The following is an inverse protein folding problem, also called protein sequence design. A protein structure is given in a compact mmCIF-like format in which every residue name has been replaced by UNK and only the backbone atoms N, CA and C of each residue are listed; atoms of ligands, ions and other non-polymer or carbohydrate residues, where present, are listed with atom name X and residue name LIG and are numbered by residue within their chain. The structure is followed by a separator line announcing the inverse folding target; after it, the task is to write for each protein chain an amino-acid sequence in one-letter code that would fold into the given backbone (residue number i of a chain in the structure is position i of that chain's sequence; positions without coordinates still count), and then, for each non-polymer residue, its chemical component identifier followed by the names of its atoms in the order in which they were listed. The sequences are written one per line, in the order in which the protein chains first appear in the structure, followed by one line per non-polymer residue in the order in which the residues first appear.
data_IF_668874543925
#
_entry.id   IF_668874543925
#
_cell.length_a   1.000
_cell.length_b   1.000
_cell.length_c   1.000
_cell.angle_alpha   90.00
_cell.angle_beta   90.00
_cell.angle_gamma   90.00
#
_symmetry.space_group_name_H-M   'P 1'
#
loop_
_entity.id
_entity.type
_entity.pdbx_description
1 polymer ?
#
# COMPACT_ATOMS: atom_id res chain seq x y z
N UNK A 1 19.67 -5.72 -12.31
CA UNK A 1 18.27 -6.35 -12.50
C UNK A 1 17.72 -6.24 -11.30
N UNK A 2 16.44 -5.58 -11.77
CA UNK A 2 15.35 -5.61 -10.05
C UNK A 2 14.63 -7.44 -10.36
N UNK A 3 14.73 -7.74 -9.26
CA UNK A 3 14.29 -9.23 -9.14
C UNK A 3 13.12 -8.95 -7.88
N UNK A 4 12.22 -10.30 -8.55
CA UNK A 4 11.57 -10.56 -8.79
C UNK A 4 10.98 -9.85 -10.61
N UNK A 5 11.26 -10.65 -11.69
CA UNK A 5 11.05 -10.01 -13.04
C UNK A 5 9.49 -9.60 -12.98
N UNK A 6 8.91 -8.79 -14.31
CA UNK A 6 7.74 -8.71 -14.22
C UNK A 6 7.08 -9.73 -15.28
N UNK A 7 7.50 -10.62 -15.66
CA UNK A 7 6.77 -11.87 -16.45
C UNK A 7 6.26 -12.87 -15.23
N UNK A 8 7.66 -12.97 -14.23
CA UNK A 8 7.27 -13.80 -13.06
C UNK A 8 6.27 -13.47 -12.21
N UNK A 9 6.31 -11.87 -12.08
CA UNK A 9 5.14 -11.59 -11.14
C UNK A 9 3.58 -11.73 -11.70
N UNK A 10 3.58 -10.71 -13.04
CA UNK A 10 2.15 -11.14 -13.78
C UNK A 10 1.79 -12.31 -13.73
N UNK A 11 2.69 -13.18 -14.11
CA UNK A 11 2.00 -14.54 -15.00
C UNK A 11 1.17 -15.04 -15.91
N UNK A 12 1.57 -13.50 -16.76
CA UNK A 12 0.35 -12.95 -18.09
C UNK A 12 -0.62 -12.93 -17.28
N UNK A 13 -1.12 -12.82 -16.68
CA UNK A 13 -2.81 -12.51 -16.03
C UNK A 13 -3.15 -11.43 -16.31
N UNK A 14 -2.17 -10.49 -16.00
CA UNK A 14 -2.94 -9.10 -16.23
C UNK A 14 -1.40 -7.81 -16.79
N UNK A 15 -2.21 -6.68 -17.04
CA UNK A 15 -1.33 -5.69 -17.43
C UNK A 15 -0.20 -5.40 -16.64
N UNK A 16 0.86 -4.73 -17.27
CA UNK A 16 1.84 -4.17 -16.27
C UNK A 16 1.16 -2.52 -15.81
N UNK A 17 0.71 -1.85 -16.24
CA UNK A 17 -0.40 -0.91 -15.69
C UNK A 17 -0.90 -1.34 -14.37
N UNK A 18 -1.50 -2.75 -14.18
CA UNK A 18 -2.33 -2.91 -12.78
C UNK A 18 -1.30 -3.41 -11.80
N UNK A 19 -0.51 -4.29 -12.37
CA UNK A 19 0.32 -4.47 -11.01
C UNK A 19 1.46 -3.26 -11.13
N UNK A 20 1.70 -2.15 -11.20
CA UNK A 20 2.25 -1.19 -10.66
C UNK A 20 0.63 -0.41 -9.98
N UNK A 21 -0.37 -0.04 -9.78
CA UNK A 21 -1.64 -0.19 -8.97
C UNK A 21 -1.56 -0.99 -8.16
N UNK A 22 -1.30 -1.94 -7.86
CA UNK A 22 -1.32 -3.38 -7.14
C UNK A 22 -0.24 -3.33 -6.51
N UNK A 23 0.90 -3.28 -6.58
CA UNK A 23 2.15 -2.49 -5.92
C UNK A 23 2.04 -0.85 -4.86
N UNK A 24 1.28 -0.19 -5.89
CA UNK A 24 1.45 1.15 -5.40
C UNK A 24 0.38 1.08 -3.81
N UNK A 25 -0.76 0.41 -4.27
CA UNK A 25 -1.84 -0.24 -2.97
C UNK A 25 -1.09 -0.85 -2.06
N UNK A 26 -0.55 -2.29 -2.41
CA UNK A 26 0.30 -3.07 -1.65
C UNK A 26 1.64 -1.70 -0.24
N UNK A 27 2.13 -1.14 -1.22
CA UNK A 27 3.19 -0.57 -0.57
C UNK A 27 2.67 0.90 0.70
N UNK A 28 1.29 1.11 0.19
CA UNK A 28 0.71 2.18 0.86
C UNK A 28 0.15 1.37 2.63
N UNK A 29 -0.43 0.16 2.44
CA UNK A 29 -0.56 -1.03 3.33
C UNK A 29 0.66 -0.89 4.32
N UNK A 30 1.96 -1.38 3.60
CA UNK A 30 3.19 -1.69 4.62
C UNK A 30 3.42 -0.55 5.47
N UNK A 31 3.01 0.61 4.56
CA UNK A 31 3.81 2.17 5.04
C UNK A 31 2.47 2.24 6.65
N UNK A 32 1.42 2.23 5.97
CA UNK A 32 0.25 2.62 7.36
C UNK A 32 0.58 1.37 8.44
N UNK A 33 0.76 0.23 8.26
CA UNK A 33 1.70 -0.94 9.10
C UNK A 33 2.55 -0.53 9.75
N UNK A 34 3.64 0.13 9.29
CA UNK A 34 4.61 1.29 10.18
C UNK A 34 4.37 1.68 10.88
N UNK A 35 3.69 2.74 10.71
CA UNK A 35 3.05 4.26 11.11
C UNK A 35 2.26 3.03 12.36
N UNK A 36 1.65 2.49 12.47
CA UNK A 36 0.80 1.45 13.48
C UNK A 36 1.63 1.08 14.32
N UNK A 37 2.88 0.35 13.93
CA UNK A 37 3.31 -0.41 15.06
C UNK A 37 4.41 0.75 15.53
N UNK A 38 4.81 1.62 15.21
CA UNK A 38 5.79 2.82 15.60
C UNK A 38 4.43 3.64 16.98
N UNK A 39 3.55 4.00 16.59
CA UNK A 39 2.64 4.71 17.56
C UNK A 39 2.51 3.61 18.79
N UNK A 40 2.14 2.11 18.23
CA UNK A 40 2.16 1.34 19.52
C UNK A 40 3.29 0.91 20.58
N UNK A 41 4.68 0.98 19.62
CA UNK A 41 5.82 0.72 20.24
C UNK A 41 6.24 2.30 21.02
N UNK A 42 5.85 3.54 20.70
CA UNK A 42 6.14 4.71 21.17
C UNK A 42 5.40 5.10 22.49
N UNK A 43 3.39 4.30 22.86
CA UNK A 43 2.84 3.87 24.08
C UNK A 43 3.47 3.31 24.40
N UNK A 44 3.90 2.20 24.15
CA UNK A 44 4.61 1.05 25.51
C UNK A 44 6.08 1.33 25.94
N UNK A 45 6.35 2.28 25.11
CA UNK A 45 7.61 3.07 25.84
C UNK A 45 7.36 4.62 26.81
N UNK A 46 6.62 5.26 26.66
CA UNK A 46 6.00 6.03 27.70
C UNK A 46 5.47 5.14 28.66
N UNK A 47 4.61 4.26 28.14
CA UNK A 47 4.19 3.41 29.76
C UNK A 47 5.09 2.87 30.75
N UNK A 48 6.59 3.21 30.13
CA UNK A 48 7.26 2.07 30.86
C UNK A 48 7.01 0.43 30.69
N UNK A 49 6.27 0.18 29.75
CA UNK A 49 6.32 -1.26 29.69
C UNK A 49 7.24 -2.38 29.03
N UNK A 50 8.05 -1.67 28.50
CA UNK A 50 9.30 -2.38 28.15
C UNK A 50 10.50 -1.19 27.79
N UNK A 51 11.85 -2.16 28.41
CA UNK A 51 12.93 -1.73 28.28
C UNK A 51 13.80 -1.67 26.60
N UNK A 52 12.89 -2.49 25.72
CA UNK A 52 13.57 -2.51 24.57
C UNK A 52 13.21 -1.04 23.94
N UNK A 53 14.70 -1.07 22.64
CA UNK A 53 14.33 -0.15 21.96
C UNK A 53 13.56 0.21 21.03
N UNK A 54 12.73 1.10 20.42
CA UNK A 54 11.86 1.66 19.73
C UNK A 54 11.90 0.86 18.20
N UNK A 55 13.29 0.87 17.89
CA UNK A 55 14.00 0.29 16.60
C UNK A 55 13.43 -1.40 16.53
N UNK A 56 14.01 -2.08 18.02
CA UNK A 56 13.60 -3.33 18.26
C UNK A 56 12.15 -3.72 17.77
N UNK A 57 11.45 -3.23 18.25
CA UNK A 57 9.88 -3.14 18.64
C UNK A 57 8.99 -3.40 17.43
N UNK A 58 9.69 -2.51 16.33
CA UNK A 58 9.41 -2.52 14.59
C UNK A 58 9.61 -3.93 13.94
N UNK A 59 8.85 -4.53 13.21
CA UNK A 59 9.39 -5.57 12.41
C UNK A 59 10.22 -5.17 10.87
N UNK A 60 11.75 -6.15 11.19
CA UNK A 60 12.36 -5.03 10.76
C UNK A 60 12.10 -5.27 8.86
N UNK A 61 11.41 -6.04 8.49
CA UNK A 61 10.69 -5.77 6.99
C UNK A 61 10.18 -4.60 6.65
N UNK A 62 9.39 -4.44 7.59
CA UNK A 62 8.76 -2.75 7.37
C UNK A 62 9.54 -1.38 8.07
N UNK A 63 11.08 -1.66 8.65
CA UNK A 63 11.78 -0.59 8.90
C UNK A 63 12.99 -0.80 8.15
N UNK A 64 13.43 -2.11 7.58
CA UNK A 64 14.66 -1.63 6.71
C UNK A 64 14.97 -1.66 5.75
N UNK A 65 13.12 -1.99 4.84
CA UNK A 65 13.10 -2.68 3.32
C UNK A 65 12.00 -1.37 3.00
N UNK A 66 12.66 -0.99 1.87
CA UNK A 66 11.47 -0.10 0.67
C UNK A 66 10.37 -0.57 0.66
N UNK A 67 9.32 0.10 1.21
CA UNK A 67 8.08 -0.71 1.26
C UNK A 67 7.85 -0.82 -0.21
N UNK A 68 7.94 -0.73 -1.52
CA UNK A 68 7.51 -0.96 -2.58
C UNK A 68 8.54 -2.07 -2.84
N UNK A 69 9.70 -2.58 -2.05
CA UNK A 69 10.03 -3.64 -2.69
C UNK A 69 9.37 -4.86 -1.92
N UNK A 70 9.28 -4.51 -0.72
CA UNK A 70 8.35 -5.79 0.14
C UNK A 70 7.14 -6.33 -0.63
N UNK A 71 6.14 -5.05 -1.14
CA UNK A 71 5.12 -5.18 -1.78
C UNK A 71 5.04 -5.94 -2.92
N UNK A 72 6.48 -5.95 -3.86
CA UNK A 72 6.76 -6.81 -4.98
C UNK A 72 6.97 -8.49 -4.41
N UNK A 73 7.82 -8.26 -3.07
CA UNK A 73 8.13 -10.01 -2.58
C UNK A 73 6.45 -10.24 -2.10
N UNK A 74 5.91 -9.78 -1.56
CA UNK A 74 4.61 -9.90 -1.14
C UNK A 74 3.41 -10.31 -1.80
N UNK A 75 3.50 -9.78 -3.57
CA UNK A 75 2.83 -9.82 -4.43
C UNK A 75 3.71 -11.16 -5.14
N UNK A 76 4.70 -11.71 -5.41
CA UNK A 76 5.31 -12.62 -6.06
C UNK A 76 5.12 -14.07 -4.83
N UNK A 77 5.23 -13.70 -3.92
CA UNK A 77 5.22 -14.73 -2.80
C UNK A 77 3.93 -15.30 -2.40
N UNK A 78 2.95 -14.43 -2.98
CA UNK A 78 1.61 -14.62 -2.81
C UNK A 78 0.36 -14.60 -1.82
N UNK A 79 1.30 -13.72 -1.09
CA UNK A 79 0.88 -13.01 0.26
C UNK A 79 0.04 -11.95 -0.24
N UNK A 80 -0.39 -11.31 -0.97
CA UNK A 80 -1.32 -10.64 -1.85
C UNK A 80 -1.41 -11.30 -3.64
N UNK A 81 -2.98 -11.03 -3.74
CA UNK A 81 -3.31 -11.51 -5.25
C UNK A 81 -3.94 -9.98 -5.36
N UNK A 82 -3.90 -9.72 -7.01
CA UNK A 82 -4.55 -8.78 -7.85
C UNK A 82 -5.53 -9.45 -8.10
N UNK A 83 -7.21 -8.52 -7.76
CA UNK A 83 -8.28 -9.05 -8.03
C UNK A 83 -9.12 -8.23 -9.08
N UNK A 84 -9.28 -8.74 -9.60
CA UNK A 84 -10.11 -7.33 -10.96
C UNK A 84 -11.87 -7.06 -9.86
N UNK A 85 -11.62 -5.79 -10.12
CA UNK A 85 -12.68 -5.41 -9.35
C UNK A 85 -14.39 -5.87 -9.45
N UNK A 86 -14.58 -6.20 -10.48
CA UNK A 86 -15.83 -6.99 -10.96
C UNK A 86 -16.23 -7.69 -9.89
N UNK A 87 -14.97 -8.91 -8.82
CA UNK A 87 -14.64 -10.29 -8.47
C UNK A 87 -14.61 -9.52 -6.99
N UNK A 88 -14.02 -8.01 -6.73
CA UNK A 88 -13.49 -7.59 -5.40
C UNK A 88 -14.60 -7.35 -4.63
N UNK A 89 -15.59 -6.89 -5.29
CA UNK A 89 -17.10 -6.78 -4.45
C UNK A 89 -17.68 -7.90 -3.80
N UNK A 90 -17.71 -9.34 -4.63
CA UNK A 90 -18.27 -10.63 -3.99
C UNK A 90 -17.24 -11.13 -2.72
N UNK A 91 -15.90 -11.20 -2.54
CA UNK A 91 -14.55 -11.37 -2.23
C UNK A 91 -14.74 -10.64 -0.94
N UNK A 92 -15.11 -9.26 -1.23
CA UNK A 92 -14.94 -8.29 0.65
C UNK A 92 -16.19 -9.14 1.68
N UNK A 93 -17.28 -9.47 1.13
CA UNK A 93 -18.20 -10.04 1.93
C UNK A 93 -17.76 -11.65 2.70
N UNK A 94 -16.90 -11.88 2.08
CA UNK A 94 -16.65 -13.88 2.20
C UNK A 94 -15.08 -13.37 3.40
N UNK A 95 -14.28 -12.88 3.34
CA UNK A 95 -12.97 -12.20 3.76
C UNK A 95 -13.43 -11.51 5.69
N UNK A 96 -14.32 -10.44 5.42
CA UNK A 96 -14.23 -10.37 6.88
C UNK A 96 -14.92 -10.92 7.79
N UNK A 97 -15.02 -12.32 7.30
CA UNK A 97 -14.89 -13.73 8.39
C UNK A 97 -14.01 -14.38 8.72
N UNK A 98 -12.83 -14.39 8.21
CA UNK A 98 -11.22 -15.26 8.52
C UNK A 98 -9.96 -14.15 8.48
N UNK A 99 -9.64 -14.26 9.20
CA UNK A 99 -8.37 -13.45 9.59
C UNK A 99 -7.59 -13.63 8.34
N UNK A 100 -6.55 -12.67 8.07
CA UNK A 100 -5.43 -12.07 7.57
C UNK A 100 -5.40 -12.26 5.96
N UNK A 101 -5.86 -11.59 5.17
CA UNK A 101 -5.73 -11.56 3.85
C UNK A 101 -6.47 -10.17 3.30
N UNK A 102 -5.39 -9.01 3.04
CA UNK A 102 -6.27 -7.62 2.77
C UNK A 102 -6.64 -7.52 1.36
N UNK A 103 -8.32 -7.80 0.44
CA UNK A 103 -7.80 -7.48 -0.90
C UNK A 103 -7.72 -6.17 -1.00
N UNK A 104 -6.97 -5.97 -2.25
CA UNK A 104 -6.48 -4.53 -2.76
C UNK A 104 -7.51 -4.46 -3.76
N UNK A 105 -8.69 -3.90 -3.43
CA UNK A 105 -9.90 -3.28 -4.12
C UNK A 105 -9.46 -2.40 -4.98
N UNK A 106 -9.41 -2.19 -6.72
CA UNK A 106 -9.63 -1.50 -7.77
C UNK A 106 -10.96 -0.62 -7.80
N UNK A 107 -10.73 0.54 -6.86
CA UNK A 107 -11.82 1.90 -7.15
C UNK A 107 -11.15 2.98 -8.23
N UNK A 108 -11.75 2.93 -8.90
CA UNK A 108 -11.81 4.10 -9.88
C UNK A 108 -11.81 5.59 -9.10
N UNK A 109 -11.11 6.51 -9.16
CA UNK A 109 -11.50 8.28 -8.94
C UNK A 109 -11.49 9.01 -10.27
N UNK A 110 -12.53 8.97 -10.89
CA UNK A 110 -12.46 9.93 -11.98
C UNK A 110 -12.94 11.56 -11.36
N UNK A 111 -11.44 11.81 -10.98
CA UNK A 111 -11.24 13.23 -10.70
C UNK A 111 -9.77 13.42 -11.53
N UNK A 112 -9.68 14.20 -12.63
CA UNK A 112 -8.67 14.60 -13.16
C UNK A 112 -8.17 15.56 -12.09
N UNK A 113 -7.02 15.14 -11.44
CA UNK A 113 -6.42 16.03 -10.84
C UNK A 113 -5.60 17.07 -11.01
N UNK A 114 -6.20 17.78 -13.10
CA UNK A 114 -5.22 19.18 -13.69
C UNK A 114 -6.75 20.34 -13.54
N UNK A 115 -7.87 19.50 -12.64
CA UNK A 115 -8.89 21.10 -12.22
C UNK A 115 -8.68 21.64 -11.09
N UNK A 116 -7.88 21.12 -10.34
CA UNK A 116 -7.29 22.36 -9.25
C UNK A 116 -6.25 23.17 -9.83
N UNK A 117 -5.50 23.16 -10.91
CA UNK A 117 -4.72 24.10 -11.48
C UNK A 117 -4.53 25.28 -12.25
N UNK A 118 -6.37 24.60 -12.82
CA UNK A 118 -6.54 25.86 -13.51
C UNK A 118 -7.02 27.37 -12.92
N UNK A 119 -7.87 26.61 -11.44
CA UNK A 119 -8.81 27.64 -10.62
C UNK A 119 -7.74 28.73 -10.03
N UNK A 120 -6.01 28.05 -9.81
CA UNK A 120 -5.00 29.13 -9.17
C UNK A 120 -4.76 30.17 -10.03
N UNK A 121 -4.42 29.73 -11.35
CA UNK A 121 -3.87 30.61 -12.33
C UNK A 121 -4.57 31.93 -12.51
N UNK A 122 -5.95 31.46 -12.68
CA UNK A 122 -7.12 32.60 -12.97
C UNK A 122 -7.40 33.86 -11.67
N UNK A 123 -7.42 33.08 -10.11
CA UNK A 123 -6.98 34.28 -9.37
C UNK A 123 -5.53 35.11 -9.29
N UNK A 124 -4.49 34.33 -10.10
CA UNK A 124 -3.31 35.28 -10.00
C UNK A 124 -3.34 36.42 -11.18
N UNK A 125 -3.85 36.31 -12.14
CA UNK A 125 -4.17 37.26 -13.18
C UNK A 125 -4.81 38.52 -13.65
N UNK A 126 -5.94 38.53 -12.28
CA UNK A 126 -7.19 39.38 -11.99
C UNK A 126 -6.40 40.14 -10.61
N UNK A 127 -5.40 40.12 -10.23
CA UNK A 127 -4.82 40.67 -9.29
C UNK A 127 -3.60 41.98 -9.75
N UNK A 128 -3.43 42.38 -11.08
CA UNK A 128 -2.64 43.32 -11.30
C UNK A 128 -3.45 44.61 -11.34
#
# INVERSE_FOLDING_TARGET
MIYPSIDEITKNQYNRYTLCIAVAKCARIITDEYVRQRENAERMLANKETDKTLASLIKREYRDEKAVKNAIQMLYTGQYRVVPAQKAEHESSVYAAKDDSHVITGENMEEDPTDFLDEKVEQSEKAE
#
